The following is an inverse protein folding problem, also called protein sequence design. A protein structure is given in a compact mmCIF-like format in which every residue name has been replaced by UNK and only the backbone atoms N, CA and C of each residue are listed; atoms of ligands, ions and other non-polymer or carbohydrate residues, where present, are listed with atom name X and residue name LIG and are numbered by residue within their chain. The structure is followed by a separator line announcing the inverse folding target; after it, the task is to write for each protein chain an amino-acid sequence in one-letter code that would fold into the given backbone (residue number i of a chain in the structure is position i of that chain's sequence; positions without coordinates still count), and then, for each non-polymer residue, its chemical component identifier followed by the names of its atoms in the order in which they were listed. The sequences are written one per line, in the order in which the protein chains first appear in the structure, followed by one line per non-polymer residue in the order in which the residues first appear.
data_IF_981099218768
#
_entry.id   IF_981099218768
#
_cell.length_a   1.000
_cell.length_b   1.000
_cell.length_c   1.000
_cell.angle_alpha   90.00
_cell.angle_beta   90.00
_cell.angle_gamma   90.00
#
_symmetry.space_group_name_H-M   'P 1'
#
loop_
_entity.id
_entity.type
_entity.pdbx_description
1 polymer ?
#
# COMPACT_ATOMS: atom_id res chain seq x y z
N UNK A 1 18.72 -10.87 9.62
CA UNK A 1 20.00 -9.71 8.92
C UNK A 1 20.07 -9.04 10.31
N UNK A 2 20.92 -9.83 11.59
CA UNK A 2 20.61 -8.96 12.80
C UNK A 2 22.32 -9.68 12.78
N UNK A 3 23.39 -8.26 13.44
CA UNK A 3 24.33 -8.60 13.72
C UNK A 3 24.01 -8.22 15.43
N UNK A 4 25.10 -8.21 16.24
CA UNK A 4 24.98 -7.95 18.05
C UNK A 4 25.18 -6.49 17.73
N UNK A 5 25.68 -6.04 16.87
CA UNK A 5 26.31 -4.85 16.73
C UNK A 5 25.33 -3.95 15.89
N UNK A 6 24.66 -3.75 15.15
CA UNK A 6 23.19 -3.33 14.52
C UNK A 6 21.93 -3.20 14.40
N UNK A 7 21.67 -2.30 14.74
CA UNK A 7 20.24 -2.18 14.77
C UNK A 7 19.53 -1.68 13.80
N UNK A 8 18.06 -1.92 13.59
CA UNK A 8 17.64 -1.01 13.05
C UNK A 8 16.89 -0.02 12.52
N UNK A 9 17.45 1.32 12.01
CA UNK A 9 17.12 2.57 12.22
C UNK A 9 15.39 2.88 11.62
N UNK A 10 14.69 1.99 11.86
CA UNK A 10 13.39 2.20 10.95
C UNK A 10 12.88 1.96 9.68
N UNK A 11 12.11 2.14 8.96
CA UNK A 11 11.56 1.99 7.60
C UNK A 11 11.06 3.35 7.30
N UNK A 12 11.02 3.23 5.89
CA UNK A 12 10.07 4.15 5.23
C UNK A 12 8.26 3.61 5.28
N UNK A 13 7.73 4.69 5.49
CA UNK A 13 5.64 4.66 5.12
C UNK A 13 5.58 5.61 4.75
N UNK A 14 4.92 5.21 3.56
CA UNK A 14 4.36 6.28 2.48
C UNK A 14 2.79 6.68 3.26
N UNK A 15 2.39 8.02 3.46
CA UNK A 15 1.28 8.00 4.17
C UNK A 15 0.19 8.38 2.67
N UNK A 16 -1.04 8.40 3.12
CA UNK A 16 -1.51 9.51 2.02
C UNK A 16 -1.83 10.84 2.43
N UNK A 17 -2.22 11.56 1.49
CA UNK A 17 -1.79 13.09 1.92
C UNK A 17 -3.47 12.99 1.48
N UNK A 18 -4.09 14.13 2.30
CA UNK A 18 -5.86 14.66 2.20
C UNK A 18 -5.59 15.28 0.36
N UNK A 19 -6.59 14.90 -0.07
CA UNK A 19 -6.93 15.26 -1.96
C UNK A 19 -7.29 16.66 -1.82
N UNK A 20 -8.13 17.34 -0.94
CA UNK A 20 -8.88 18.73 -0.63
C UNK A 20 -7.10 19.41 -0.30
N UNK A 21 -6.14 19.10 -0.34
CA UNK A 21 -5.15 19.95 0.34
C UNK A 21 -4.64 20.78 -1.14
N UNK A 22 -4.63 21.99 -0.59
CA UNK A 22 -4.21 23.15 -2.42
C UNK A 22 -3.10 22.47 -2.36
N UNK A 23 -2.47 21.88 -1.80
CA UNK A 23 -1.09 21.90 -2.69
C UNK A 23 -0.75 20.89 -3.51
N UNK A 24 -2.41 20.07 -4.06
CA UNK A 24 -2.43 19.17 -5.73
C UNK A 24 -1.85 20.53 -6.89
N UNK A 25 -2.20 21.25 -6.44
CA UNK A 25 -1.49 22.56 -7.59
C UNK A 25 -0.16 23.07 -7.59
N UNK A 26 0.53 22.34 -6.57
CA UNK A 26 1.81 22.28 -6.32
C UNK A 26 2.98 21.36 -7.36
N UNK A 27 2.57 20.10 -7.72
CA UNK A 27 2.56 19.02 -8.24
C UNK A 27 2.40 19.43 -10.00
N UNK A 28 1.61 20.44 -10.46
CA UNK A 28 1.69 20.61 -11.79
C UNK A 28 2.88 21.61 -12.10
N UNK A 29 2.98 21.80 -13.17
CA UNK A 29 4.55 22.13 -13.94
C UNK A 29 3.91 22.28 -15.09
N UNK A 30 4.08 23.73 -15.74
CA UNK A 30 4.51 23.63 -17.40
C UNK A 30 5.39 22.61 -18.07
N UNK A 31 5.41 22.58 -19.26
CA UNK A 31 6.51 22.27 -19.85
C UNK A 31 8.26 23.06 -19.91
N UNK A 32 7.30 24.83 -20.44
CA UNK A 32 8.83 25.41 -20.28
C UNK A 32 9.42 25.54 -18.66
N UNK A 33 8.78 25.38 -17.69
CA UNK A 33 9.04 25.02 -16.42
C UNK A 33 9.95 23.46 -16.12
N UNK A 34 9.58 22.63 -16.37
CA UNK A 34 9.83 21.67 -16.64
C UNK A 34 11.30 21.80 -17.44
N UNK A 35 11.14 22.01 -18.74
CA UNK A 35 12.80 22.40 -19.43
C UNK A 35 13.47 23.06 -18.75
N UNK A 36 13.34 24.49 -18.60
CA UNK A 36 14.27 25.07 -17.59
C UNK A 36 14.98 24.36 -16.49
N UNK A 37 13.96 23.35 -15.71
CA UNK A 37 14.64 22.76 -14.61
C UNK A 37 15.18 21.23 -14.77
N UNK A 38 15.07 20.92 -16.21
CA UNK A 38 16.04 20.12 -16.48
C UNK A 38 17.48 20.46 -16.69
N UNK A 39 17.35 21.45 -17.21
CA UNK A 39 18.83 22.37 -17.58
C UNK A 39 19.49 22.70 -16.46
N UNK A 40 18.57 23.20 -15.60
CA UNK A 40 19.29 23.85 -14.04
C UNK A 40 19.83 22.30 -14.04
N UNK A 41 19.31 21.64 -13.33
CA UNK A 41 19.39 20.46 -12.04
C UNK A 41 19.64 19.31 -12.70
N UNK A 42 20.36 19.30 -14.03
CA UNK A 42 20.67 18.01 -15.02
C UNK A 42 19.67 16.96 -14.31
N UNK A 43 18.29 17.44 -14.39
CA UNK A 43 16.77 16.33 -14.13
C UNK A 43 17.16 15.55 -15.93
N UNK A 44 16.83 13.77 -15.94
CA UNK A 44 17.38 13.10 -17.05
C UNK A 44 15.82 12.37 -17.24
N UNK A 45 14.56 12.39 -16.06
CA UNK A 45 13.71 11.97 -16.07
C UNK A 45 12.17 12.65 -15.93
N UNK A 46 11.22 12.94 -16.41
CA UNK A 46 10.18 13.34 -15.95
C UNK A 46 9.13 12.55 -15.46
N UNK A 47 8.10 12.68 -14.69
CA UNK A 47 7.16 11.53 -14.58
C UNK A 47 5.69 12.28 -15.10
N UNK A 48 4.45 11.28 -15.75
CA UNK A 48 3.17 12.07 -15.64
C UNK A 48 2.29 11.63 -14.83
N UNK A 49 1.60 12.78 -14.24
CA UNK A 49 0.45 12.29 -13.78
C UNK A 49 -0.52 11.79 -14.03
N UNK A 50 -1.41 10.75 -13.65
CA UNK A 50 -2.70 10.40 -14.21
C UNK A 50 -3.30 10.88 -13.27
N UNK A 51 -4.94 12.26 -13.78
CA UNK A 51 -5.27 12.83 -12.58
C UNK A 51 -6.84 11.50 -12.47
N UNK A 52 -7.00 11.69 -11.32
CA UNK A 52 -8.22 11.04 -10.80
C UNK A 52 -9.78 11.64 -11.21
N UNK A 53 -10.50 10.97 -11.59
CA UNK A 53 -10.88 9.35 -11.27
C UNK A 53 -10.37 8.63 -12.54
N UNK A 54 -9.21 7.58 -12.40
CA UNK A 54 -8.58 6.96 -13.25
C UNK A 54 -8.73 5.17 -12.82
N UNK A 55 -9.18 4.59 -13.52
CA UNK A 55 -10.06 3.13 -13.55
C UNK A 55 -9.09 2.15 -14.32
N UNK A 56 -8.90 1.19 -13.82
CA UNK A 56 -7.86 0.13 -14.80
C UNK A 56 -8.48 -1.57 -14.44
N UNK A 57 -8.41 -2.34 -15.05
CA UNK A 57 -9.36 -3.80 -15.15
C UNK A 57 -7.36 -4.55 -14.54
N UNK A 58 -7.16 -5.64 -14.19
CA UNK A 58 -6.25 -6.37 -13.73
C UNK A 58 -7.13 -8.32 -14.21
N UNK A 59 -6.26 -8.93 -14.40
CA UNK A 59 -6.61 -10.39 -13.90
C UNK A 59 -5.44 -11.03 -13.18
N UNK A 60 -6.00 -11.48 -12.00
CA UNK A 60 -4.97 -12.55 -11.10
C UNK A 60 -5.42 -14.17 -11.20
N UNK A 61 -4.42 -14.58 -11.73
CA UNK A 61 -4.81 -16.09 -12.27
C UNK A 61 -4.11 -16.67 -10.56
N UNK A 62 -4.61 -17.97 -9.88
CA UNK A 62 -4.06 -18.46 -8.96
C UNK A 62 -4.11 -20.05 -9.65
N UNK A 63 -3.76 -20.88 -8.99
CA UNK A 63 -3.90 -22.37 -8.70
C UNK A 63 -3.41 -22.85 -7.38
N UNK A 64 -4.41 -24.02 -7.04
CA UNK A 64 -4.17 -24.67 -5.73
C UNK A 64 -4.03 -23.94 -4.18
N UNK A 65 -4.78 -23.15 -4.31
CA UNK A 65 -4.65 -22.17 -3.02
C UNK A 65 -5.72 -22.58 -1.49
N UNK A 66 -5.07 -23.27 -1.13
CA UNK A 66 -5.76 -23.31 0.31
C UNK A 66 -6.76 -22.25 0.56
N UNK A 67 -8.30 -22.57 1.41
CA UNK A 67 -9.01 -21.22 1.43
C UNK A 67 -8.57 -20.26 2.31
N UNK A 68 -7.38 -20.46 3.38
CA UNK A 68 -7.02 -19.38 3.91
C UNK A 68 -5.65 -18.50 3.32
N UNK A 69 -5.10 -19.46 2.31
CA UNK A 69 -4.21 -18.24 0.91
C UNK A 69 -5.35 -17.71 0.17
N UNK A 70 -5.80 -18.17 0.01
CA UNK A 70 -7.25 -17.42 -1.19
C UNK A 70 -7.68 -16.27 -0.05
N UNK A 71 -7.78 -16.74 1.06
CA UNK A 71 -8.30 -15.37 1.91
C UNK A 71 -7.50 -14.21 1.81
N UNK A 72 -5.88 -14.63 2.29
CA UNK A 72 -5.10 -13.89 2.04
C UNK A 72 -5.10 -13.02 0.87
N UNK A 73 -4.81 -13.76 -0.09
CA UNK A 73 -4.77 -13.11 -1.73
C UNK A 73 -5.89 -11.93 -1.49
N UNK A 74 -7.13 -12.52 -1.05
CA UNK A 74 -8.34 -11.60 -1.51
C UNK A 74 -8.26 -9.94 -0.62
N UNK A 75 -7.52 -10.02 0.92
CA UNK A 75 -7.68 -9.43 1.85
C UNK A 75 -6.63 -8.19 1.17
N UNK A 76 -5.57 -9.13 0.54
CA UNK A 76 -4.57 -8.24 -0.18
C UNK A 76 -4.82 -7.35 -0.81
N UNK A 77 -5.52 -7.74 -1.72
CA UNK A 77 -6.22 -6.79 -3.11
C UNK A 77 -7.10 -6.13 -2.63
N UNK A 78 -8.29 -6.39 -1.72
CA UNK A 78 -9.25 -5.82 -1.80
C UNK A 78 -9.31 -5.26 0.67
N UNK A 79 -8.97 -4.20 0.72
CA UNK A 79 -8.72 -3.71 1.91
C UNK A 79 -9.99 -3.55 2.12
N UNK A 80 -9.78 -3.67 3.23
CA UNK A 80 -11.56 -2.65 4.16
C UNK A 80 -11.80 -1.13 4.12
N UNK A 81 -13.15 -0.62 3.93
CA UNK A 81 -13.48 0.23 3.86
C UNK A 81 -12.96 1.22 4.69
N UNK A 82 -12.76 2.52 3.92
CA UNK A 82 -11.37 3.38 4.57
C UNK A 82 -9.74 3.26 4.58
N UNK A 83 -9.75 2.03 3.97
CA UNK A 83 -8.07 1.80 3.56
C UNK A 83 -8.09 1.93 2.08
N UNK A 84 -6.75 2.45 1.73
CA UNK A 84 -6.51 2.13 0.00
C UNK A 84 -4.89 1.90 0.07
N UNK A 85 -4.86 1.31 -0.95
CA UNK A 85 -2.89 0.81 -1.60
C UNK A 85 -2.53 2.22 -1.88
N UNK A 86 -1.26 2.12 -2.00
CA UNK A 86 -0.01 3.06 -2.17
C UNK A 86 1.12 2.22 -3.07
N UNK A 87 0.33 2.83 -4.48
CA UNK A 87 0.90 2.43 -5.50
C UNK A 87 2.23 3.46 -6.46
N UNK A 88 2.86 3.16 -7.41
CA UNK A 88 3.30 4.07 -8.72
C UNK A 88 4.44 4.74 -8.07
N UNK A 89 4.98 5.64 -8.36
CA UNK A 89 6.70 6.81 -8.35
C UNK A 89 6.05 7.43 -7.24
N UNK A 90 5.36 8.21 -7.18
CA UNK A 90 4.49 9.30 -6.28
C UNK A 90 4.24 9.23 -4.97
N UNK A 91 4.66 7.93 -4.17
CA UNK A 91 4.42 7.51 -2.95
C UNK A 91 5.43 8.67 -1.98
N UNK A 92 6.20 8.99 -1.98
CA UNK A 92 6.64 9.76 -1.20
C UNK A 92 6.65 10.91 -0.94
N UNK A 93 5.91 11.65 -1.93
CA UNK A 93 4.86 12.39 -1.86
C UNK A 93 3.91 12.55 -1.39
N UNK A 94 3.13 11.82 -0.97
CA UNK A 94 1.89 11.27 -0.95
C UNK A 94 0.64 11.24 -2.07
N UNK A 95 1.13 11.10 -3.53
CA UNK A 95 0.47 10.33 -4.04
C UNK A 95 0.17 9.47 -4.61
N UNK A 96 -0.48 8.30 -5.17
CA UNK A 96 -0.17 7.02 -5.58
C UNK A 96 -1.25 6.13 -4.91
N UNK A 97 -2.14 6.67 -4.56
CA UNK A 97 -3.69 6.07 -3.41
C UNK A 97 -4.55 5.56 -4.13
N UNK A 98 -5.00 3.88 -4.19
CA UNK A 98 -5.56 3.30 -5.32
C UNK A 98 -6.78 2.43 -4.38
N UNK A 99 -7.67 2.38 -4.74
CA UNK A 99 -8.75 1.07 -3.98
C UNK A 99 -8.73 0.31 -5.10
N UNK A 100 -8.57 -0.73 -4.58
CA UNK A 100 -9.10 -2.17 -5.22
C UNK A 100 -10.31 -2.71 -5.02
N UNK A 101 -11.13 -2.97 -5.77
CA UNK A 101 -12.32 -3.99 -5.77
C UNK A 101 -12.21 -5.35 -7.10
N UNK A 102 -12.54 -6.34 -5.89
CA UNK A 102 -12.38 -7.58 -7.07
C UNK A 102 -13.30 -8.26 -7.08
N UNK A 103 -13.70 -8.93 -8.10
CA UNK A 103 -14.59 -10.14 -8.43
C UNK A 103 -14.19 -11.66 -8.29
N UNK A 104 -14.34 -12.41 -7.78
CA UNK A 104 -13.62 -13.59 -7.42
C UNK A 104 -14.99 -14.99 -8.57
N UNK A 105 -14.12 -15.38 -9.15
CA UNK A 105 -14.81 -16.72 -9.84
C UNK A 105 -13.49 -17.82 -9.90
N UNK A 106 -14.10 -19.16 -9.48
CA UNK A 106 -13.61 -20.39 -8.75
C UNK A 106 -13.94 -21.60 -9.93
N UNK A 107 -12.76 -22.07 -10.74
CA UNK A 107 -13.18 -23.29 -11.52
C UNK A 107 -12.29 -24.30 -10.73
N UNK A 108 -13.56 -25.66 -10.75
CA UNK A 108 -13.42 -26.64 -10.94
C UNK A 108 -12.77 -27.48 -11.88
N UNK A 109 -11.38 -27.85 -11.53
CA UNK A 109 -10.95 -28.66 -13.11
C UNK A 109 -11.49 -29.82 -13.31
N UNK A 110 -12.23 -30.42 -12.62
CA UNK A 110 -12.39 -31.79 -12.94
C UNK A 110 -13.84 -31.58 -13.36
N UNK A 111 -14.67 -30.77 -13.11
CA UNK A 111 -15.68 -30.57 -13.82
C UNK A 111 -15.67 -29.73 -14.82
N UNK A 112 -14.52 -29.57 -15.42
CA UNK A 112 -14.37 -28.87 -16.39
C UNK A 112 -13.65 -29.61 -17.72
N UNK A 113 -13.27 -30.92 -17.07
CA UNK A 113 -12.50 -31.87 -18.26
C UNK A 113 -13.56 -32.70 -17.96
N UNK A 114 -15.26 -32.95 -17.33
CA UNK A 114 -15.73 -33.77 -17.51
C UNK A 114 -16.87 -33.90 -18.73
N UNK A 115 -17.04 -32.52 -19.60
CA UNK A 115 -17.18 -32.22 -20.56
C UNK A 115 -17.02 -31.69 -21.57
N UNK A 116 -16.87 -31.70 -22.97
CA UNK A 116 -16.62 -30.51 -23.88
C UNK A 116 -17.35 -28.72 -23.58
N UNK A 117 -18.28 -29.06 -23.19
CA UNK A 117 -19.20 -27.47 -22.84
C UNK A 117 -19.02 -27.01 -21.28
N UNK A 118 -18.39 -27.85 -20.74
CA UNK A 118 -18.42 -27.24 -19.25
C UNK A 118 -17.15 -26.64 -19.20
N UNK A 119 -17.55 -25.30 -18.68
CA UNK A 119 -16.34 -24.10 -18.23
C UNK A 119 -15.69 -24.50 -17.04
N UNK A 120 -16.50 -25.39 -16.04
CA UNK A 120 -15.87 -25.69 -14.42
C UNK A 120 -16.03 -24.45 -13.50
N UNK A 121 -16.83 -23.65 -14.48
CA UNK A 121 -17.30 -22.46 -13.37
C UNK A 121 -18.40 -22.91 -12.39
N UNK A 122 -19.05 -22.29 -11.13
CA UNK A 122 -19.99 -21.70 -10.80
C UNK A 122 -21.07 -21.38 -11.10
N UNK A 123 -21.78 -21.43 -11.26
CA UNK A 123 -23.00 -19.96 -11.35
C UNK A 123 -23.21 -19.16 -10.39
N UNK A 124 -22.86 -19.94 -9.30
CA UNK A 124 -23.11 -18.74 -7.70
C UNK A 124 -21.71 -18.36 -7.41
N UNK A 125 -22.20 -16.59 -7.37
CA UNK A 125 -20.38 -15.81 -7.48
C UNK A 125 -20.33 -16.59 -5.89
N UNK A 126 -18.67 -16.89 -6.25
CA UNK A 126 -18.20 -17.13 -5.11
C UNK A 126 -18.29 -16.13 -3.46
N UNK A 127 -18.58 -17.00 -2.29
CA UNK A 127 -18.86 -15.66 -1.24
C UNK A 127 -16.99 -15.50 -0.64
N UNK A 128 -16.81 -14.29 -1.52
CA UNK A 128 -15.23 -13.69 -0.68
C UNK A 128 -14.84 -14.19 0.66
N UNK A 129 -16.16 -13.53 1.29
CA UNK A 129 -15.85 -13.23 3.03
C UNK A 129 -15.91 -14.44 3.67
N UNK A 130 -16.25 -15.90 2.82
CA UNK A 130 -15.80 -16.99 3.55
C UNK A 130 -14.21 -17.16 3.95
N UNK A 131 -13.73 -16.95 2.96
CA UNK A 131 -12.41 -17.22 2.64
C UNK A 131 -11.27 -15.70 3.47
N UNK A 132 -11.70 -15.13 3.12
CA UNK A 132 -11.16 -13.70 3.84
C UNK A 132 -11.34 -14.12 5.85
N UNK A 133 -12.87 -14.79 6.09
CA UNK A 133 -13.03 -15.37 7.37
C UNK A 133 -12.29 -16.35 7.91
N UNK A 134 -11.75 -17.36 6.95
CA UNK A 134 -10.84 -18.54 7.19
C UNK A 134 -9.19 -17.71 7.19
N UNK A 135 -9.15 -16.73 6.69
CA UNK A 135 -7.68 -16.48 6.65
C UNK A 135 -7.66 -15.66 8.30
N UNK A 136 -8.40 -14.74 8.37
CA UNK A 136 -8.65 -13.94 9.50
C UNK A 136 -8.60 -14.91 11.09
N UNK A 137 -9.16 -16.07 11.03
CA UNK A 137 -9.22 -16.84 11.84
C UNK A 137 -7.83 -17.82 12.31
N UNK A 138 -7.33 -18.35 10.85
CA UNK A 138 -5.47 -18.84 11.20
C UNK A 138 -4.90 -17.87 11.53
N UNK A 139 -4.94 -16.65 11.33
CA UNK A 139 -3.89 -15.67 11.63
C UNK A 139 -4.18 -15.19 13.43
N UNK A 140 -5.45 -15.56 13.50
CA UNK A 140 -5.62 -15.13 15.21
C UNK A 140 -4.66 -16.27 15.90
N UNK A 141 -5.20 -17.78 15.55
CA UNK A 141 -4.71 -19.19 15.84
C UNK A 141 -3.39 -19.15 16.24
N UNK A 142 -2.42 -18.54 14.84
CA UNK A 142 -1.10 -18.56 14.75
C UNK A 142 -0.56 -17.43 15.81
N UNK A 143 -1.39 -16.66 16.20
CA UNK A 143 -0.86 -15.49 16.92
C UNK A 143 -1.22 -15.59 18.60
N UNK A 144 -1.67 -16.80 19.11
CA UNK A 144 -2.23 -16.65 20.75
C UNK A 144 -3.46 -16.42 20.61
N UNK A 145 -4.26 -16.64 19.48
CA UNK A 145 -6.26 -16.24 19.91
C UNK A 145 -6.05 -14.77 19.84
N UNK A 146 -5.35 -13.93 19.77
CA UNK A 146 -5.26 -12.57 19.70
C UNK A 146 -6.63 -12.29 18.78
N UNK A 147 -6.58 -10.75 18.48
CA UNK A 147 -8.04 -10.44 17.46
C UNK A 147 -7.23 -9.81 16.37
N UNK A 148 -7.57 -10.92 15.37
CA UNK A 148 -6.73 -10.41 13.92
C UNK A 148 -6.27 -8.44 13.73
N UNK A 149 -7.33 -7.58 14.49
CA UNK A 149 -6.85 -5.90 14.08
C UNK A 149 -5.82 -5.66 15.37
N UNK A 150 -5.46 -6.37 15.91
CA UNK A 150 -4.98 -5.87 17.04
C UNK A 150 -3.12 -6.95 17.04
N UNK A 151 -3.23 -7.55 15.88
CA UNK A 151 -2.34 -8.34 15.47
C UNK A 151 -0.94 -7.12 15.27
N UNK A 152 0.27 -6.68 15.42
CA UNK A 152 0.71 -5.47 15.81
C UNK A 152 1.29 -5.60 14.15
N UNK A 153 1.67 -6.13 12.98
CA UNK A 153 1.55 -5.71 11.74
C UNK A 153 0.48 -5.48 11.04
N UNK A 154 -0.44 -6.03 11.60
CA UNK A 154 -1.99 -5.80 10.64
C UNK A 154 -2.62 -4.52 10.87
N UNK A 155 -2.09 -3.94 12.51
CA UNK A 155 -2.65 -2.96 13.08
C UNK A 155 -1.82 -1.98 12.71
N UNK A 156 -0.75 -2.23 12.22
CA UNK A 156 0.31 -1.20 11.98
C UNK A 156 -0.24 -0.88 10.22
N UNK A 157 -0.20 -1.62 9.40
CA UNK A 157 -0.73 -1.70 8.22
C UNK A 157 -1.57 -0.63 7.79
N UNK A 158 -2.86 -1.07 8.82
CA UNK A 158 -4.52 -0.37 8.87
C UNK A 158 -3.93 1.10 8.95
N UNK A 159 -3.54 1.25 9.56
CA UNK A 159 -2.46 2.42 10.27
C UNK A 159 -2.24 3.46 9.04
N UNK A 160 -1.04 2.82 8.30
CA UNK A 160 -0.36 3.23 7.16
C UNK A 160 -1.31 3.25 5.69
N UNK A 161 -2.15 1.90 5.89
CA UNK A 161 -3.25 2.48 4.32
C UNK A 161 -4.56 3.54 5.04
N UNK A 162 -4.34 3.74 5.92
CA UNK A 162 -5.62 4.59 6.55
C UNK A 162 -6.05 6.02 5.54
N UNK A 163 -7.10 5.84 4.71
CA UNK A 163 -7.48 7.41 3.90
C UNK A 163 -8.16 8.32 4.36
N UNK A 164 -9.14 8.17 5.47
CA UNK A 164 -9.61 8.97 6.30
C UNK A 164 -9.11 9.02 7.10
N UNK A 165 -8.45 9.07 7.67
CA UNK A 165 -7.89 9.74 8.83
C UNK A 165 -5.93 9.58 8.70
N UNK A 166 -5.44 10.41 7.75
CA UNK A 166 -4.00 9.76 7.24
C UNK A 166 -3.70 11.27 8.43
N UNK A 167 -1.94 10.94 8.50
CA UNK A 167 -1.33 11.94 9.27
C UNK A 167 -1.12 13.51 8.16
N UNK A 168 -1.10 14.44 8.98
CA UNK A 168 -0.19 15.76 7.93
C UNK A 168 0.29 15.36 7.01
N UNK A 169 -0.20 16.01 5.89
CA UNK A 169 0.26 16.28 4.51
C UNK A 169 2.03 16.57 5.06
N UNK A 170 2.47 17.14 5.79
CA UNK A 170 4.00 17.91 6.07
C UNK A 170 4.61 16.42 6.22
N UNK A 171 3.96 15.41 6.73
CA UNK A 171 5.09 14.20 7.06
C UNK A 171 5.36 13.58 5.09
N UNK A 172 6.66 14.16 5.36
CA UNK A 172 7.37 13.18 3.66
C UNK A 172 8.75 13.13 4.30
N UNK A 173 9.05 12.07 3.44
CA UNK A 173 10.51 12.09 3.36
C UNK A 173 11.66 12.79 3.39
N UNK A 174 12.69 13.02 3.62
CA UNK A 174 13.58 14.01 2.90
C UNK A 174 14.30 13.54 1.36
N UNK A 175 13.77 14.10 0.22
CA UNK A 175 13.90 14.11 -1.11
C UNK A 175 15.17 14.00 -1.68
N UNK A 176 16.32 13.81 -0.46
CA UNK A 176 18.04 13.69 -0.91
C UNK A 176 18.33 12.73 -0.42
N UNK A 177 19.40 11.91 -1.32
CA UNK A 177 20.14 10.55 -0.62
C UNK A 177 20.84 11.07 0.04
N UNK A 178 21.80 12.08 -0.05
CA UNK A 178 22.62 13.14 1.13
C UNK A 178 22.48 13.00 2.14
N UNK A 179 20.98 13.28 2.43
CA UNK A 179 20.30 13.54 3.83
C UNK A 179 20.34 12.19 4.40
N UNK A 180 19.96 11.12 4.07
CA UNK A 180 20.07 9.58 4.60
C UNK A 180 21.55 9.50 4.71
N UNK A 181 22.89 9.81 3.97
CA UNK A 181 23.79 9.43 3.99
C UNK A 181 24.74 10.32 5.00
N UNK A 182 24.25 11.04 5.42
CA UNK A 182 24.84 12.40 6.49
C UNK A 182 24.07 12.31 7.67
N UNK A 183 22.74 11.87 7.87
CA UNK A 183 22.06 11.15 8.94
C UNK A 183 22.13 10.09 9.29
N UNK A 184 22.99 9.25 9.10
CA UNK A 184 22.88 7.71 9.28
C UNK A 184 22.21 7.29 10.48
N UNK A 185 23.04 7.92 11.70
CA UNK A 185 22.45 7.76 13.12
C UNK A 185 21.46 8.25 13.38
N UNK A 186 20.65 8.57 12.53
CA UNK A 186 19.04 9.44 12.91
C UNK A 186 18.17 8.27 13.02
N UNK A 187 17.26 7.54 13.52
CA UNK A 187 16.55 6.68 13.52
C UNK A 187 15.17 7.73 12.99
N UNK A 188 14.57 6.39 11.72
CA UNK A 188 13.34 7.31 11.84
C UNK A 188 12.03 7.10 12.68
N UNK A 189 11.02 8.05 12.44
CA UNK A 189 10.06 8.17 13.64
C UNK A 189 8.86 6.71 12.71
N UNK A 190 8.73 6.08 14.36
CA UNK A 190 7.41 4.87 14.41
C UNK A 190 6.37 5.60 13.53
N UNK A 191 5.10 4.36 13.27
CA UNK A 191 3.82 4.40 13.42
C UNK A 191 3.02 5.37 14.10
N UNK A 192 3.46 5.00 15.70
CA UNK A 192 2.34 5.59 16.57
C UNK A 192 3.48 7.32 16.72
N UNK A 193 4.48 7.43 16.80
CA UNK A 193 5.31 8.53 16.73
C UNK A 193 4.67 9.40 15.23
N UNK A 194 4.55 8.96 14.27
CA UNK A 194 3.81 9.54 13.03
C UNK A 194 2.15 10.17 13.09
N UNK A 195 1.55 8.81 13.33
CA UNK A 195 -0.22 8.87 13.48
C UNK A 195 -0.07 10.00 14.86
N UNK A 196 0.87 9.82 15.91
CA UNK A 196 0.37 11.30 17.42
C UNK A 196 0.98 12.60 16.75
N UNK A 197 1.34 12.42 15.35
CA UNK A 197 2.16 13.96 15.49
C UNK A 197 3.24 14.30 16.30
N UNK A 198 3.89 13.36 16.89
CA UNK A 198 4.86 13.54 18.01
C UNK A 198 6.44 13.65 17.31
N UNK A 199 6.26 12.95 16.37
CA UNK A 199 7.33 13.25 15.23
C UNK A 199 7.13 13.41 14.00
N UNK A 200 7.58 14.33 13.42
CA UNK A 200 7.52 14.19 11.71
C UNK A 200 8.77 13.59 10.96
N UNK A 201 8.89 13.49 9.80
CA UNK A 201 9.82 13.30 8.70
C UNK A 201 10.66 14.65 8.73
N UNK A 202 10.05 15.92 9.09
CA UNK A 202 10.62 17.38 8.81
C UNK A 202 11.85 17.58 10.40
N UNK A 203 11.35 16.97 11.14
CA UNK A 203 11.88 16.80 12.58
C UNK A 203 12.91 16.17 12.54
N UNK A 204 13.26 15.28 11.84
CA UNK A 204 14.89 14.69 11.42
C UNK A 204 15.52 15.55 10.51
N UNK A 205 15.44 16.86 10.03
CA UNK A 205 15.75 17.74 9.35
C UNK A 205 17.46 18.66 10.00
N UNK A 206 16.83 18.44 11.28
CA UNK A 206 18.00 18.84 12.18
C UNK A 206 19.28 18.39 12.52
#
# INVERSE_FOLDING_TARGET
YYTTSSKLRGRKFYWHHHPWDKTLKSYTTTEEELERNRQKLGLTSSVELLLPPAEFTFTVEFDNLAESELGLLLWSLELEEGLAHKLGMGKPIGLGSVKINTELEIIERIDRYTEILSTGISDKPAEKRIYIDEFKKKMREENNNNNFDAIPNISDLKKIMNLQNPPQNNVKYPGDFQWFARHRDIPLPTIEETVNNKKTLQDCRS
#
